data_IF_746023598225
#
_entry.id   IF_746023598225
#
_cell.length_a   1.000
_cell.length_b   1.000
_cell.length_c   1.000
_cell.angle_alpha   90.00
_cell.angle_beta   90.00
_cell.angle_gamma   90.00
#
_symmetry.space_group_name_H-M   'P 1'
#
loop_
_entity.id
_entity.type
_entity.pdbx_description
1 polymer ?
#
# COMPACT_ATOMS: atom_id res chain seq x y z
N UNK A 1 -2.47 -0.41 11.76
CA UNK A 1 -3.74 -0.73 11.07
C UNK A 1 -3.60 1.36 10.16
N UNK A 2 -4.26 1.78 10.58
CA UNK A 2 -4.97 2.75 10.12
C UNK A 2 -3.81 4.46 9.80
N UNK A 3 -2.90 4.07 10.33
CA UNK A 3 -1.68 4.88 9.88
C UNK A 3 -0.92 4.88 8.26
N UNK A 4 -0.81 3.30 8.02
CA UNK A 4 -0.69 2.85 6.81
C UNK A 4 -1.77 3.62 5.56
N UNK A 5 -3.11 3.28 5.73
CA UNK A 5 -4.43 3.77 5.10
C UNK A 5 -3.97 5.10 5.13
N UNK A 6 -3.96 5.91 6.08
CA UNK A 6 -4.06 7.44 6.17
C UNK A 6 -2.50 7.96 5.22
N UNK A 7 -1.63 7.08 5.22
CA UNK A 7 0.01 7.38 4.21
C UNK A 7 -0.28 7.54 3.13
N UNK A 8 -0.77 6.30 2.79
CA UNK A 8 -1.19 6.01 1.03
C UNK A 8 -2.02 7.17 0.58
N UNK A 9 -3.20 7.19 1.52
CA UNK A 9 -4.15 8.24 0.74
C UNK A 9 -3.82 9.68 1.00
N UNK A 10 -2.49 9.89 1.77
CA UNK A 10 -1.95 11.31 1.62
C UNK A 10 -1.00 11.68 0.44
N UNK A 11 0.17 10.38 -0.04
CA UNK A 11 0.55 10.30 -0.61
C UNK A 11 0.26 9.98 -2.38
N UNK A 12 -0.57 9.02 -2.37
CA UNK A 12 -1.54 8.54 -3.77
C UNK A 12 -2.24 8.89 -4.06
N UNK A 13 -3.10 9.89 -3.21
CA UNK A 13 -4.21 10.93 -3.19
C UNK A 13 -5.34 9.64 -3.05
N UNK A 14 -6.18 9.57 -3.47
CA UNK A 14 -7.79 9.11 -3.50
C UNK A 14 -7.56 7.38 -4.42
N UNK A 15 -7.48 6.82 -2.98
CA UNK A 15 -7.61 5.48 -3.31
C UNK A 15 -8.51 4.41 -3.51
N UNK A 16 -8.68 3.83 -4.28
CA UNK A 16 -10.17 3.12 -4.79
C UNK A 16 -10.29 1.51 -3.46
N UNK A 17 -11.21 1.34 -2.84
CA UNK A 17 -11.79 0.74 -1.69
C UNK A 17 -11.23 -0.95 -1.81
N UNK A 18 -10.83 -1.36 -2.89
CA UNK A 18 -10.22 -2.60 -3.54
C UNK A 18 -8.90 -2.43 -2.93
N UNK A 19 -8.10 -1.07 -2.97
CA UNK A 19 -6.84 -1.62 -2.59
C UNK A 19 -6.55 -1.07 -1.41
N UNK A 20 -7.98 -0.44 -0.64
CA UNK A 20 -7.87 -0.26 0.72
C UNK A 20 -8.06 -1.53 1.63
N UNK A 21 -9.04 -2.62 1.03
CA UNK A 21 -9.29 -3.58 1.52
C UNK A 21 -8.15 -4.46 1.53
N UNK A 22 -7.16 -4.90 0.19
CA UNK A 22 -5.59 -5.51 -0.14
C UNK A 22 -4.70 -5.31 1.06
N UNK A 23 -4.76 -3.64 1.48
CA UNK A 23 -3.77 -3.33 2.39
C UNK A 23 -4.26 -4.38 3.92
N UNK A 24 -5.01 -4.41 4.21
CA UNK A 24 -5.89 -4.99 5.11
C UNK A 24 -5.66 -6.34 5.46
N UNK A 25 -5.11 -7.03 4.33
CA UNK A 25 -5.34 -8.23 4.57
C UNK A 25 -4.01 -8.98 4.42
N UNK A 26 -3.00 -7.65 3.96
CA UNK A 26 -1.49 -8.01 4.47
C UNK A 26 -1.02 -8.26 6.35
N UNK A 27 -0.34 -8.83 6.41
CA UNK A 27 0.45 -9.35 7.33
C UNK A 27 1.15 -8.23 7.83
N UNK A 28 1.66 -8.24 9.58
CA UNK A 28 2.59 -7.79 10.07
C UNK A 28 3.61 -6.80 9.01
N UNK A 29 3.93 -7.89 8.86
CA UNK A 29 5.59 -8.15 8.33
C UNK A 29 5.68 -6.96 6.97
N UNK A 30 4.18 -7.67 6.05
CA UNK A 30 3.98 -6.96 4.87
C UNK A 30 3.56 -5.78 4.81
N UNK A 31 3.18 -5.00 5.83
CA UNK A 31 2.88 -3.66 6.54
C UNK A 31 4.12 -3.01 6.59
N UNK A 32 4.93 -3.76 7.14
CA UNK A 32 6.46 -3.21 7.55
C UNK A 32 7.01 -2.57 6.22
N UNK A 33 6.94 -3.75 5.42
CA UNK A 33 7.96 -3.87 4.13
C UNK A 33 7.21 -2.63 3.34
N UNK A 34 5.56 -2.69 3.37
CA UNK A 34 4.93 -1.40 2.24
C UNK A 34 5.31 -0.25 3.11
N UNK A 35 4.98 -0.01 4.37
CA UNK A 35 6.02 1.43 5.05
C UNK A 35 7.63 1.92 4.55
N UNK A 36 8.30 0.86 4.37
CA UNK A 36 9.63 1.42 3.70
C UNK A 36 9.50 1.44 1.98
N UNK A 37 8.41 0.82 1.13
CA UNK A 37 8.40 0.82 -0.20
C UNK A 37 7.50 2.07 -0.32
N UNK A 38 6.76 2.85 0.32
CA UNK A 38 5.82 3.71 0.25
C UNK A 38 6.06 5.10 0.39
N UNK A 39 8.15 5.08 0.76
CA UNK A 39 9.13 6.13 0.88
C UNK A 39 9.58 6.17 -0.71
N UNK A 40 9.18 5.55 -1.58
CA UNK A 40 9.44 5.57 -3.09
C UNK A 40 8.33 5.60 -3.95
N UNK A 41 7.36 5.80 -3.68
CA UNK A 41 5.64 5.29 -4.16
C UNK A 41 5.83 6.93 -4.45
N UNK A 42 5.15 7.00 -5.58
CA UNK A 42 4.91 8.42 -6.86
C UNK A 42 3.78 8.23 -7.00
N UNK A 43 3.05 7.25 -7.60
CA UNK A 43 1.85 6.88 -8.12
C UNK A 43 1.24 5.75 -7.36
N UNK A 44 -0.41 5.79 -7.49
CA UNK A 44 -0.99 4.55 -7.31
C UNK A 44 -0.62 3.45 -7.83
N UNK A 45 -0.22 3.19 -9.52
CA UNK A 45 0.80 2.72 -9.52
C UNK A 45 1.65 1.49 -9.21
N UNK A 46 2.48 1.96 -8.60
CA UNK A 46 3.65 2.04 -7.92
C UNK A 46 2.89 1.02 -6.98
N UNK A 47 1.76 1.32 -5.87
CA UNK A 47 1.11 -0.05 -4.83
C UNK A 47 0.49 -1.02 -5.68
N UNK A 48 0.24 -0.75 -7.06
CA UNK A 48 -0.19 -2.02 -7.47
C UNK A 48 0.87 -2.71 -8.14
N UNK A 49 1.99 -2.34 -8.25
CA UNK A 49 3.04 -2.73 -9.06
C UNK A 49 3.65 -4.10 -7.78
N UNK A 50 3.87 -3.07 -6.39
CA UNK A 50 4.12 -3.43 -5.15
C UNK A 50 3.60 -4.80 -4.80
N UNK A 51 2.13 -4.87 -4.74
CA UNK A 51 0.89 -6.17 -4.76
C UNK A 51 1.30 -6.95 -5.79
N UNK A 52 1.63 -6.82 -6.75
CA UNK A 52 1.69 -8.01 -7.63
C UNK A 52 2.88 -8.64 -7.69
N UNK A 53 4.44 -7.78 -7.28
CA UNK A 53 5.16 -8.55 -7.30
C UNK A 53 5.43 -9.71 -5.77
N UNK A 54 4.35 -9.35 -4.98
CA UNK A 54 4.31 -9.89 -3.74
C UNK A 54 3.15 -11.33 -3.75
N UNK A 55 2.38 -11.68 -4.58
CA UNK A 55 1.63 -12.41 -5.38
C UNK A 55 2.34 -13.84 -6.11
N UNK A 56 3.59 -13.85 -6.10
CA UNK A 56 4.57 -14.84 -6.72
C UNK A 56 5.39 -15.35 -5.44
#
# INVERSE_FOLDING_TARGET
>A
MALIIRQLTRRLGELDLSLIERVRELSVEQLEALGEALLDFTEVNDLVVWFEQRDE
#
